data_IF_679401628241
#
_entry.id   IF_679401628241
#
_cell.length_a   1.000
_cell.length_b   1.000
_cell.length_c   1.000
_cell.angle_alpha   90.00
_cell.angle_beta   90.00
_cell.angle_gamma   90.00
#
_symmetry.space_group_name_H-M   'P 1'
#
loop_
_entity.id
_entity.type
_entity.pdbx_description
1 polymer ?
#
# COMPACT_ATOMS: atom_id res chain seq x y z
N UNK A 1 3.44 15.35 1.94
CA UNK A 1 3.64 15.77 2.70
C UNK A 1 3.90 17.33 1.23
N UNK A 2 3.36 18.29 1.24
CA UNK A 2 3.30 19.30 0.57
C UNK A 2 4.20 20.08 0.42
N UNK A 3 5.71 19.81 0.88
CA UNK A 3 6.43 20.90 1.07
C UNK A 3 7.99 19.82 0.50
N UNK A 4 8.26 19.85 -0.85
CA UNK A 4 9.42 19.41 -1.69
C UNK A 4 10.56 19.47 -1.10
N UNK A 5 10.98 20.82 -0.06
CA UNK A 5 12.29 20.95 0.23
C UNK A 5 12.23 20.17 1.49
N UNK A 6 11.64 19.44 2.12
CA UNK A 6 11.72 18.12 3.09
C UNK A 6 12.27 17.11 2.64
N UNK A 7 11.80 16.92 1.64
CA UNK A 7 11.48 15.52 1.47
C UNK A 7 13.18 14.71 1.17
N UNK A 8 14.40 15.72 0.59
CA UNK A 8 15.30 14.99 0.80
C UNK A 8 15.34 14.56 2.39
N UNK A 9 15.60 15.37 3.56
CA UNK A 9 15.51 15.04 4.66
C UNK A 9 15.11 13.76 5.15
N UNK A 10 13.72 13.54 4.97
CA UNK A 10 12.89 12.50 5.25
C UNK A 10 13.20 11.05 4.17
N UNK A 11 14.23 11.41 3.31
CA UNK A 11 14.82 9.96 2.57
C UNK A 11 15.91 9.51 3.32
N UNK A 12 17.24 10.76 3.57
CA UNK A 12 17.82 10.30 4.47
C UNK A 12 17.56 9.49 5.78
N UNK A 13 16.36 10.51 6.28
CA UNK A 13 16.46 9.09 7.66
C UNK A 13 15.43 8.32 7.41
N UNK A 14 14.73 8.13 6.55
CA UNK A 14 14.39 6.50 5.89
C UNK A 14 15.60 5.80 5.51
N UNK A 15 16.83 6.15 4.68
CA UNK A 15 17.92 5.55 4.02
C UNK A 15 19.01 4.70 5.65
N UNK A 16 18.65 6.14 6.49
CA UNK A 16 19.69 6.02 7.58
C UNK A 16 18.92 4.68 8.24
N UNK A 17 17.78 4.10 8.55
CA UNK A 17 16.77 3.13 9.16
C UNK A 17 16.38 2.07 7.79
N UNK A 18 17.18 1.88 6.43
CA UNK A 18 16.68 0.98 5.38
C UNK A 18 15.03 0.56 4.89
N UNK A 19 14.49 2.13 3.94
CA UNK A 19 12.95 2.05 3.69
C UNK A 19 12.67 2.31 2.23
N UNK A 20 11.83 2.60 1.54
CA UNK A 20 11.54 2.87 0.38
C UNK A 20 9.85 3.50 0.40
N UNK A 21 9.32 3.88 -0.71
CA UNK A 21 8.10 4.89 -0.61
C UNK A 21 7.37 5.03 -2.20
N UNK A 22 6.48 5.97 -1.90
CA UNK A 22 4.87 5.82 -2.95
C UNK A 22 4.30 6.91 -3.31
N UNK A 23 3.37 7.20 -4.36
CA UNK A 23 2.58 8.52 -4.56
C UNK A 23 1.32 8.50 -5.43
N UNK A 24 0.64 9.55 -5.92
CA UNK A 24 -1.15 9.62 -5.79
C UNK A 24 -1.27 11.20 -7.05
N UNK A 25 -2.52 11.14 -7.49
CA UNK A 25 -2.83 12.07 -8.10
C UNK A 25 -4.57 12.25 -8.28
N UNK A 26 -4.76 13.81 -8.22
CA UNK A 26 -6.57 14.05 -7.71
C UNK A 26 -7.37 14.70 -8.86
N UNK A 27 -7.45 15.08 -10.32
CA UNK A 27 -8.41 15.45 -10.81
C UNK A 27 -8.73 14.78 -12.48
N UNK A 28 -9.77 14.81 -12.97
CA UNK A 28 -10.45 14.32 -14.22
C UNK A 28 -9.37 14.94 -15.23
N UNK A 29 -8.87 13.88 -16.22
CA UNK A 29 -8.19 14.22 -17.35
C UNK A 29 -6.94 15.56 -17.27
N UNK A 30 -6.61 16.05 -16.08
CA UNK A 30 -5.62 16.73 -15.78
C UNK A 30 -4.25 16.23 -14.67
N UNK A 31 -3.72 15.93 -15.12
CA UNK A 31 -2.11 15.66 -14.61
C UNK A 31 -1.06 16.58 -14.11
N UNK A 32 -1.02 16.79 -13.00
CA UNK A 32 -0.60 17.93 -12.49
C UNK A 32 0.67 16.92 -11.77
N UNK A 33 2.12 16.28 -12.02
CA UNK A 33 3.31 15.88 -11.81
C UNK A 33 4.68 16.86 -12.06
N UNK A 34 4.32 17.97 -11.48
CA UNK A 34 5.39 18.86 -11.77
C UNK A 34 5.12 19.57 -10.93
N UNK A 35 4.13 20.19 -10.14
CA UNK A 35 3.96 21.08 -9.32
C UNK A 35 3.94 20.80 -8.30
N UNK A 36 5.04 21.46 -7.44
CA UNK A 36 5.27 21.26 -5.41
C UNK A 36 5.06 19.96 -4.97
N UNK A 37 4.15 19.49 -4.06
CA UNK A 37 3.68 18.51 -3.26
C UNK A 37 3.43 17.42 -4.21
N UNK A 38 3.57 17.34 -5.48
CA UNK A 38 2.96 16.56 -6.81
C UNK A 38 4.37 16.02 -7.67
N UNK A 39 5.33 17.12 -7.41
CA UNK A 39 6.65 16.67 -8.09
C UNK A 39 7.22 15.60 -8.10
N UNK A 40 6.58 14.19 -8.65
CA UNK A 40 6.82 13.15 -8.68
C UNK A 40 8.35 13.01 -9.28
N UNK A 41 8.85 13.86 -10.79
CA UNK A 41 10.31 13.20 -10.88
C UNK A 41 11.00 13.77 -9.77
N UNK A 42 11.35 14.56 -9.09
CA UNK A 42 11.72 15.49 -7.50
C UNK A 42 11.69 14.46 -6.96
N UNK A 43 10.42 13.84 -6.62
CA UNK A 43 10.93 12.65 -5.43
C UNK A 43 11.73 11.75 -6.08
N UNK A 44 12.02 11.12 -6.85
CA UNK A 44 12.52 9.99 -7.65
C UNK A 44 14.01 10.48 -7.39
N UNK A 45 14.61 11.60 -8.37
CA UNK A 45 15.72 11.89 -8.01
C UNK A 45 16.01 12.55 -6.88
N UNK A 46 15.25 12.67 -5.57
CA UNK A 46 15.73 12.76 -3.97
C UNK A 46 16.15 11.28 -3.81
N UNK A 47 14.85 10.00 -4.23
CA UNK A 47 15.24 8.75 -3.47
C UNK A 47 16.60 8.02 -4.20
N UNK A 48 17.05 8.62 -5.54
CA UNK A 48 18.24 8.60 -6.13
C UNK A 48 19.05 9.15 -5.52
N UNK A 49 19.27 10.22 -5.28
CA UNK A 49 20.52 11.29 -4.36
C UNK A 49 20.58 10.49 -2.60
N UNK A 50 19.69 10.12 -2.48
CA UNK A 50 19.24 9.28 -1.18
C UNK A 50 19.91 7.74 -1.40
N UNK A 51 19.95 7.02 -2.43
CA UNK A 51 20.37 5.94 -2.46
C UNK A 51 19.79 5.15 -2.32
N UNK A 52 18.08 5.46 -2.46
CA UNK A 52 17.08 4.25 -2.23
C UNK A 52 16.46 3.36 -3.74
N UNK A 53 16.01 2.59 -3.32
CA UNK A 53 14.86 1.61 -4.42
C UNK A 53 13.39 2.56 -4.25
N UNK A 54 12.73 2.54 -4.89
CA UNK A 54 10.82 2.81 -4.82
C UNK A 54 10.29 1.49 -5.70
N UNK A 55 9.29 1.26 -4.55
CA UNK A 55 8.02 0.51 -5.10
C UNK A 55 7.16 1.38 -4.93
N UNK A 56 6.54 1.62 -6.43
CA UNK A 56 5.92 2.50 -7.17
C UNK A 56 4.08 1.78 -6.68
N UNK A 57 3.44 2.11 -5.69
CA UNK A 57 1.84 1.99 -5.43
C UNK A 57 1.41 3.09 -5.97
N UNK A 58 -0.01 3.25 -7.02
CA UNK A 58 -0.45 3.72 -8.08
C UNK A 58 -2.04 3.38 -7.75
N UNK A 59 -2.54 2.21 -6.51
CA UNK A 59 -3.70 2.27 -6.42
C UNK A 59 -4.45 2.60 -5.28
N UNK A 60 -6.13 2.79 -5.49
CA UNK A 60 -6.53 3.51 -4.29
C UNK A 60 -6.39 2.46 -3.11
N UNK A 61 -6.13 3.13 -2.42
CA UNK A 61 -6.48 3.06 -0.56
C UNK A 61 -5.70 3.80 -0.01
N UNK A 62 -5.20 3.84 1.39
CA UNK A 62 -4.34 4.58 2.27
C UNK A 62 -5.11 5.84 3.06
N UNK A 63 -6.20 4.96 3.64
CA UNK A 63 -7.28 6.16 4.52
C UNK A 63 -7.52 7.73 3.67
N UNK A 64 -7.43 7.45 2.42
CA UNK A 64 -7.18 8.95 1.55
C UNK A 64 -8.79 9.51 1.61
N UNK A 65 -9.62 10.40 1.21
CA UNK A 65 -11.16 10.83 0.92
C UNK A 65 -10.81 9.83 -0.50
N UNK A 66 -12.33 8.93 0.06
CA UNK A 66 -12.68 7.97 -1.33
C UNK A 66 -11.59 6.88 -1.64
N UNK A 67 -10.46 6.88 -0.54
CA UNK A 67 -9.64 5.87 -0.59
C UNK A 67 -9.03 6.13 -2.09
N UNK A 68 -8.62 7.41 -2.29
CA UNK A 68 -7.81 7.67 -3.47
C UNK A 68 -8.95 7.75 -4.97
N UNK A 69 -9.78 7.64 -4.67
CA UNK A 69 -10.71 7.68 -6.14
C UNK A 69 -10.99 9.30 -5.94
N UNK A 70 -10.96 9.53 -7.55
CA UNK A 70 -11.04 11.01 -7.41
C UNK A 70 -12.68 11.18 -7.22
N UNK A 71 -12.70 12.44 -6.94
CA UNK A 71 -14.18 12.68 -6.31
C UNK A 71 -14.93 13.04 -7.12
N UNK A 72 -14.76 13.61 -8.77
CA UNK A 72 -15.98 13.18 -9.57
C UNK A 72 -17.14 12.07 -9.74
N UNK A 73 -16.09 10.94 -9.78
CA UNK A 73 -16.96 9.48 -9.54
C UNK A 73 -17.71 9.04 -8.62
N UNK A 74 -17.66 9.70 -7.90
CA UNK A 74 -18.80 9.64 -6.84
C UNK A 74 -19.94 9.91 -7.13
N UNK A 75 -20.20 10.27 -7.93
CA UNK A 75 -21.68 10.48 -9.02
C UNK A 75 -22.33 9.30 -9.38
N UNK A 76 -21.46 8.30 -9.53
CA UNK A 76 -22.03 6.79 -10.13
C UNK A 76 -21.36 6.73 -11.61
N UNK A 77 -20.41 7.66 -11.61
CA UNK A 77 -20.34 7.95 -13.24
C UNK A 77 -19.37 6.88 -13.56
N UNK A 78 -18.38 6.59 -12.75
CA UNK A 78 -17.46 5.36 -12.81
C UNK A 78 -17.77 4.08 -12.59
N UNK A 79 -19.43 3.77 -12.79
CA UNK A 79 -19.60 2.59 -12.20
C UNK A 79 -19.64 1.61 -11.00
N UNK A 80 -19.33 0.44 -11.23
CA UNK A 80 -19.05 -0.39 -9.90
C UNK A 80 -17.77 -0.22 -9.75
N UNK A 81 -17.00 0.65 -8.89
CA UNK A 81 -15.57 0.29 -8.96
C UNK A 81 -14.76 -0.55 -8.36
N UNK A 82 -13.83 -0.76 -8.25
CA UNK A 82 -12.85 -2.22 -8.33
C UNK A 82 -13.86 -3.83 -8.60
N UNK A 83 -14.75 -3.25 -9.39
CA UNK A 83 -15.29 -4.87 -9.80
C UNK A 83 -15.19 -5.26 -11.15
N UNK A 84 -15.76 -5.80 -11.86
CA UNK A 84 -16.65 -5.34 -13.26
C UNK A 84 -18.12 -6.34 -13.58
N UNK A 85 -18.39 -7.13 -12.26
CA UNK A 85 -19.97 -7.71 -12.25
C UNK A 85 -20.47 -7.73 -10.59
N UNK A 86 -21.44 -8.46 -9.88
CA UNK A 86 -21.80 -8.60 -8.69
C UNK A 86 -21.72 -10.37 -8.41
N UNK A 87 -21.20 -11.26 -9.44
CA UNK A 87 -20.43 -12.26 -9.47
C UNK A 87 -18.96 -12.28 -8.87
N UNK A 88 -18.42 -11.20 -8.97
CA UNK A 88 -16.94 -10.87 -7.90
C UNK A 88 -16.75 -11.73 -6.93
N UNK A 89 -17.90 -11.19 -5.66
CA UNK A 89 -17.39 -11.81 -4.24
C UNK A 89 -17.75 -13.63 -4.28
N UNK A 90 -18.56 -14.13 -5.76
CA UNK A 90 -18.70 -15.39 -5.39
C UNK A 90 -17.49 -16.16 -6.40
N UNK A 91 -17.01 -15.92 -7.33
CA UNK A 91 -16.06 -16.41 -8.08
C UNK A 91 -14.30 -16.07 -7.49
N UNK A 92 -14.43 -15.01 -6.44
CA UNK A 92 -13.06 -14.78 -5.77
C UNK A 92 -12.44 -16.07 -5.63
N UNK A 93 -13.21 -16.51 -4.78
CA UNK A 93 -12.76 -17.78 -3.79
C UNK A 93 -12.74 -19.20 -4.71
N UNK A 94 -13.28 -19.34 -5.82
CA UNK A 94 -13.67 -20.80 -6.71
C UNK A 94 -12.70 -21.24 -7.92
N UNK A 95 -12.69 -19.77 -8.65
CA UNK A 95 -11.88 -20.08 -10.26
C UNK A 95 -10.94 -19.51 -10.24
N UNK A 96 -9.11 -20.05 -10.44
CA UNK A 96 -8.24 -19.55 -11.14
C UNK A 96 -8.63 -20.03 -12.74
N UNK A 97 -9.47 -19.15 -13.64
CA UNK A 97 -9.99 -19.23 -15.28
C UNK A 97 -9.38 -18.40 -15.67
N UNK A 98 -9.11 -18.32 -16.69
CA UNK A 98 -8.63 -16.94 -17.62
C UNK A 98 -9.70 -16.20 -17.70
N UNK A 99 -10.90 -16.32 -18.32
CA UNK A 99 -12.12 -16.15 -18.67
C UNK A 99 -12.98 -15.42 -17.32
N UNK A 100 -12.24 -15.31 -16.02
CA UNK A 100 -12.56 -15.47 -14.82
C UNK A 100 -12.62 -13.68 -15.19
N UNK A 101 -13.58 -12.92 -14.81
CA UNK A 101 -13.41 -11.33 -14.52
C UNK A 101 -12.40 -10.41 -13.93
N UNK A 102 -11.94 -11.23 -13.42
CA UNK A 102 -10.97 -11.09 -12.21
C UNK A 102 -9.65 -11.28 -12.86
N UNK A 103 -9.47 -12.06 -13.65
CA UNK A 103 -8.26 -12.17 -14.21
C UNK A 103 -7.91 -11.45 -15.68
N UNK A 104 -9.43 -11.22 -16.32
CA UNK A 104 -9.33 -10.22 -17.26
C UNK A 104 -8.84 -9.08 -17.43
N UNK A 105 -9.82 -8.24 -15.79
CA UNK A 105 -9.12 -6.98 -14.95
C UNK A 105 -7.74 -6.79 -14.45
N UNK A 106 -6.90 -8.05 -14.32
CA UNK A 106 -5.68 -7.95 -13.75
C UNK A 106 -4.97 -7.60 -15.32
N UNK A 107 -5.11 -8.93 -16.25
CA UNK A 107 -4.47 -8.75 -17.48
C UNK A 107 -4.74 -6.96 -18.25
N UNK A 108 -5.77 -6.49 -18.30
CA UNK A 108 -5.66 -4.58 -18.55
C UNK A 108 -4.83 -4.13 -17.86
N UNK A 109 -5.35 -4.15 -16.34
CA UNK A 109 -3.65 -3.23 -15.82
C UNK A 109 -2.37 -3.50 -16.09
N UNK A 110 -1.95 -4.91 -16.29
CA UNK A 110 -0.95 -5.00 -16.33
C UNK A 110 -0.29 -4.85 -18.02
N UNK A 111 -1.41 -5.26 -18.67
CA UNK A 111 -1.48 -4.41 -20.45
C UNK A 111 -0.89 -2.64 -20.46
N UNK A 112 -1.63 -2.11 -19.53
CA UNK A 112 -1.85 -0.85 -19.14
C UNK A 112 0.32 -0.02 -19.06
N UNK A 113 0.28 -1.08 -17.68
CA UNK A 113 1.35 -0.86 -16.89
C UNK A 113 2.85 -1.03 -18.27
N UNK A 114 2.44 -1.97 -19.04
CA UNK A 114 3.71 -2.25 -20.03
C UNK A 114 3.65 -1.10 -21.07
N UNK A 115 2.40 -0.91 -21.99
CA UNK A 115 2.14 -0.41 -22.77
C UNK A 115 2.98 1.59 -22.15
N UNK A 116 2.70 1.69 -20.68
CA UNK A 116 3.24 3.21 -20.29
C UNK A 116 5.02 2.92 -19.70
N UNK A 117 5.35 1.58 -20.52
CA UNK A 117 6.88 1.34 -20.48
C UNK A 117 7.25 0.67 -18.91
N UNK A 118 6.28 0.44 -18.44
CA UNK A 118 6.88 -0.31 -16.74
C UNK A 118 6.93 -1.60 -17.10
N UNK A 119 8.46 -2.17 -16.62
CA UNK A 119 9.21 -3.47 -17.39
C UNK A 119 9.96 -3.71 -15.81
N UNK A 120 9.66 -3.25 -14.73
CA UNK A 120 10.01 -3.98 -13.23
C UNK A 120 8.38 -4.92 -12.72
N UNK A 121 9.17 -6.10 -12.29
CA UNK A 121 8.71 -7.02 -11.69
C UNK A 121 7.40 -6.98 -10.67
N UNK A 122 6.13 -6.50 -11.07
CA UNK A 122 4.77 -7.17 -10.66
C UNK A 122 4.82 -7.75 -9.39
N UNK A 123 4.22 -6.99 -8.41
CA UNK A 123 3.77 -7.76 -6.75
C UNK A 123 2.42 -7.31 -6.79
N UNK A 124 2.05 -8.11 -5.40
CA UNK A 124 0.54 -7.43 -5.34
C UNK A 124 0.84 -7.78 -3.60
N UNK A 125 -0.04 -7.11 -2.71
CA UNK A 125 -0.14 -7.19 -1.29
C UNK A 125 -1.65 -7.78 -1.19
N UNK A 126 -1.43 -8.73 -0.88
CA UNK A 126 -2.90 -9.33 -0.59
C UNK A 126 -3.15 -9.02 1.07
N UNK A 127 -4.57 -9.08 1.51
CA UNK A 127 -4.83 -9.33 2.99
C UNK A 127 -5.07 -10.36 3.60
N UNK A 128 -3.80 -10.36 4.20
CA UNK A 128 -3.54 -11.14 5.63
C UNK A 128 -3.80 -12.68 5.14
N UNK A 129 -3.23 -13.10 3.76
CA UNK A 129 -3.21 -14.47 3.49
C UNK A 129 -4.70 -15.36 3.38
N UNK A 130 -5.90 -14.82 2.92
CA UNK A 130 -7.10 -14.97 3.19
C UNK A 130 -7.49 -15.42 1.53
N UNK A 131 -6.82 -15.53 0.78
CA UNK A 131 -7.01 -16.05 -0.60
C UNK A 131 -5.76 -16.56 -1.00
N UNK A 132 -6.22 -17.62 -2.33
CA UNK A 132 -5.31 -18.15 -2.94
C UNK A 132 -3.76 -16.88 -3.96
N UNK A 133 -2.97 -17.59 -3.87
CA UNK A 133 -1.58 -17.13 -4.87
C UNK A 133 -2.15 -16.38 -5.76
N UNK A 134 -1.48 -15.15 -6.87
CA UNK A 134 -1.76 -14.72 -7.85
C UNK A 134 -0.24 -14.75 -7.84
N UNK A 135 0.57 -15.23 -7.84
CA UNK A 135 1.94 -15.56 -8.64
C UNK A 135 1.92 -15.75 -9.61
N UNK A 136 3.12 -15.94 -10.63
CA UNK A 136 3.48 -16.92 -11.43
C UNK A 136 4.01 -18.14 -10.83
N UNK A 137 4.31 -18.41 -9.94
CA UNK A 137 4.30 -19.47 -9.50
C UNK A 137 3.75 -20.80 -9.07
N UNK A 138 2.32 -20.21 -8.72
CA UNK A 138 1.50 -20.96 -8.05
C UNK A 138 0.35 -21.17 -9.27
N UNK A 139 -0.14 -20.54 -10.01
CA UNK A 139 -1.24 -21.05 -11.29
C UNK A 139 -1.71 -19.28 -12.20
N UNK A 140 -0.61 -19.48 -13.27
CA UNK A 140 -0.73 -18.83 -13.65
C UNK A 140 -1.69 -18.78 -14.97
N UNK A 141 -2.98 -18.10 -14.93
CA UNK A 141 -3.97 -18.45 -15.67
C UNK A 141 -4.15 -17.01 -16.11
N UNK A 142 -3.50 -16.07 -16.11
CA UNK A 142 -3.06 -14.46 -16.98
C UNK A 142 -3.72 -13.71 -15.07
N UNK A 143 -2.86 -12.77 -15.66
CA UNK A 143 -3.47 -11.73 -14.74
C UNK A 143 -2.27 -11.68 -13.19
N UNK A 144 -2.22 -12.81 -13.06
CA UNK A 144 -0.49 -12.93 -12.83
C UNK A 144 0.73 -11.95 -12.26
N UNK A 145 1.24 -11.81 -10.95
CA UNK A 145 2.11 -10.79 -10.91
C UNK A 145 3.60 -11.70 -10.63
N UNK A 146 5.02 -10.96 -10.70
CA UNK A 146 6.48 -11.89 -10.71
C UNK A 146 6.33 -12.52 -9.14
N UNK A 147 5.54 -11.35 -7.89
CA UNK A 147 6.28 -11.59 -6.77
C UNK A 147 4.46 -12.01 -5.95
N UNK A 148 4.81 -12.91 -5.72
CA UNK A 148 3.42 -12.61 -4.28
C UNK A 148 4.01 -12.17 -2.90
N UNK A 149 2.78 -11.28 -2.72
CA UNK A 149 3.18 -10.63 -1.63
C UNK A 149 1.90 -10.62 -0.42
N UNK A 150 2.42 -9.66 0.63
CA UNK A 150 0.94 -9.85 1.86
C UNK A 150 1.24 -8.89 2.47
N UNK A 151 0.02 -8.22 3.41
CA UNK A 151 -0.23 -7.29 4.09
C UNK A 151 -0.53 -7.65 5.41
N UNK A 152 0.43 -7.42 6.69
CA UNK A 152 -0.20 -8.28 7.92
C UNK A 152 0.43 -7.46 9.32
N UNK A 153 -1.14 -7.18 9.55
CA UNK A 153 -1.34 -6.00 10.31
C UNK A 153 -1.70 -6.94 12.17
N UNK A 154 -0.51 -7.43 12.56
CA UNK A 154 -1.20 -8.59 14.13
C UNK A 154 -1.15 -8.14 15.02
N UNK A 155 -1.41 -6.76 15.30
CA UNK A 155 -1.73 -5.65 16.62
C UNK A 155 -3.02 -5.50 16.27
N UNK A 156 -3.47 -5.74 14.84
CA UNK A 156 -4.87 -5.24 14.66
C UNK A 156 -5.46 -3.49 15.53
N UNK A 157 -6.16 -3.70 15.45
CA UNK A 157 -7.37 -2.25 15.94
C UNK A 157 -6.92 -2.04 17.48
N UNK A 158 -6.23 -2.71 18.39
CA UNK A 158 -6.24 -2.42 19.92
C UNK A 158 -4.74 -2.53 20.36
N UNK A 159 -4.24 -1.09 21.11
CA UNK A 159 -3.59 -0.96 21.94
C UNK A 159 -2.58 -1.79 22.25
N UNK A 160 -3.31 -3.15 22.55
CA UNK A 160 -3.32 -4.36 23.85
C UNK A 160 -3.04 -5.81 23.21
N UNK A 161 -2.78 -6.07 21.78
CA UNK A 161 -3.00 -7.72 21.89
C UNK A 161 -1.44 -8.14 21.43
N UNK A 162 -0.14 -8.24 21.74
CA UNK A 162 1.32 -8.71 21.73
C UNK A 162 1.22 -10.58 21.15
N UNK A 163 -0.09 -11.18 21.46
CA UNK A 163 0.08 -12.54 21.75
C UNK A 163 -0.31 -13.10 20.07
N UNK A 164 -0.87 -12.30 19.13
CA UNK A 164 -1.85 -12.90 18.15
C UNK A 164 -0.51 -12.65 16.98
N UNK A 165 -0.58 -14.23 16.91
CA UNK A 165 0.83 -14.52 16.12
C UNK A 165 0.33 -14.94 14.61
N UNK A 166 1.09 -15.09 13.43
CA UNK A 166 0.87 -15.23 12.43
C UNK A 166 1.98 -15.74 11.67
N UNK A 167 1.98 -16.95 10.72
CA UNK A 167 2.87 -17.34 9.47
C UNK A 167 2.56 -16.46 7.94
N UNK A 168 3.72 -15.84 7.74
CA UNK A 168 3.98 -14.92 6.27
C UNK A 168 4.83 -15.48 5.20
N UNK A 169 4.78 -15.85 4.44
CA UNK A 169 5.74 -15.60 2.90
C UNK A 169 6.67 -14.84 2.98
N UNK A 170 7.72 -14.98 2.15
CA UNK A 170 9.11 -14.32 2.17
C UNK A 170 8.96 -12.92 1.92
N UNK A 171 8.01 -12.21 1.44
CA UNK A 171 7.45 -10.59 1.40
C UNK A 171 6.32 -10.45 2.01
N UNK A 172 6.49 -9.41 2.59
CA UNK A 172 5.35 -8.64 3.49
C UNK A 172 5.44 -7.34 2.86
N UNK A 173 4.63 -6.74 1.88
CA UNK A 173 4.19 -5.34 1.12
C UNK A 173 3.37 -4.30 2.46
N UNK A 174 3.13 -4.57 3.24
CA UNK A 174 2.57 -3.99 4.07
C UNK A 174 2.99 -4.64 5.70
N UNK A 175 3.75 -4.58 6.46
CA UNK A 175 3.93 -4.63 7.87
C UNK A 175 3.70 -3.54 8.54
N UNK A 176 2.51 -3.85 9.96
CA UNK A 176 2.20 -2.84 10.96
C UNK A 176 3.95 -2.10 11.53
N UNK A 177 3.77 -0.65 10.95
CA UNK A 177 5.02 0.16 12.17
C UNK A 177 3.97 1.02 12.95
N UNK A 178 2.67 1.09 12.58
CA UNK A 178 1.83 2.01 13.00
C UNK A 178 0.47 1.48 12.67
N UNK A 179 -0.58 2.50 13.61
CA UNK A 179 -2.29 1.86 13.84
C UNK A 179 -2.70 3.29 13.03
N UNK A 180 -3.99 3.75 12.50
CA UNK A 180 -4.82 4.62 12.34
C UNK A 180 -5.27 5.39 13.51
N UNK A 181 -5.93 6.46 13.71
CA UNK A 181 -6.62 6.96 14.87
C UNK A 181 -8.04 7.24 13.97
N UNK A 182 -8.99 6.79 14.39
CA UNK A 182 -10.63 7.29 14.10
C UNK A 182 -10.76 8.56 15.05
N UNK A 183 -12.21 9.49 14.79
CA UNK A 183 -12.30 10.57 15.23
C UNK A 183 -12.77 10.07 16.84
N UNK A 184 -12.46 10.63 17.60
CA UNK A 184 -12.98 9.88 19.16
C UNK A 184 -12.10 9.03 19.48
N UNK A 185 -11.24 8.44 18.58
CA UNK A 185 -10.10 7.23 19.13
C UNK A 185 -8.49 7.86 20.09
N UNK A 186 -7.66 7.21 20.41
CA UNK A 186 -6.81 7.17 21.17
C UNK A 186 -5.79 8.16 20.23
N UNK A 187 -5.32 9.53 20.77
CA UNK A 187 -4.45 9.85 19.99
C UNK A 187 -3.22 9.43 19.56
N UNK A 188 -2.34 9.83 18.99
CA UNK A 188 -1.27 8.75 18.10
C UNK A 188 -0.30 8.71 18.88
N UNK A 189 0.33 9.50 19.71
CA UNK A 189 1.02 9.44 21.13
C UNK A 189 1.24 9.12 22.53
N UNK A 190 -0.31 8.52 22.69
CA UNK A 190 -1.06 8.14 23.92
C UNK A 190 -1.07 6.51 23.20
N UNK A 191 -0.89 6.44 22.14
CA UNK A 191 -0.52 4.46 21.81
C UNK A 191 0.62 3.72 22.08
N UNK A 192 1.01 3.75 23.43
CA UNK A 192 1.95 3.26 23.79
C UNK A 192 2.53 2.08 22.80
N UNK A 193 1.75 0.72 22.72
CA UNK A 193 2.12 -0.11 21.93
C UNK A 193 2.70 -0.02 20.85
N UNK A 194 2.33 1.32 19.85
CA UNK A 194 2.90 1.54 18.58
C UNK A 194 4.43 2.42 18.63
N UNK A 195 4.26 2.61 19.85
CA UNK A 195 5.17 3.57 20.52
C UNK A 195 6.41 2.72 21.13
N UNK A 196 6.23 1.08 21.16
CA UNK A 196 7.04 0.30 22.33
C UNK A 196 7.87 -0.34 21.49
N UNK A 197 9.48 -0.24 21.43
CA UNK A 197 10.64 -0.92 20.68
C UNK A 197 10.12 -2.74 20.59
N UNK A 198 8.98 -3.13 21.73
CA UNK A 198 9.02 -4.07 22.08
C UNK A 198 7.82 -4.80 21.08
N UNK A 199 7.48 -4.21 20.58
CA UNK A 199 6.27 -5.12 18.93
C UNK A 199 7.53 -5.18 18.11
N UNK A 200 8.46 -4.15 17.97
CA UNK A 200 9.84 -4.48 16.25
C UNK A 200 10.96 -5.66 17.35
N UNK A 201 10.69 -5.49 18.40
CA UNK A 201 11.86 -6.59 18.67
C UNK A 201 10.95 -8.33 18.66
N UNK A 202 9.76 -8.30 19.02
CA UNK A 202 8.86 -9.35 18.61
C UNK A 202 8.55 -9.94 17.22
N UNK A 203 8.30 -8.91 16.68
CA UNK A 203 7.04 -9.28 15.29
C UNK A 203 8.32 -8.83 14.29
N UNK A 204 9.18 -7.96 14.66
CA UNK A 204 10.38 -7.78 13.14
C UNK A 204 11.13 -9.11 13.12
N UNK A 205 11.48 -9.42 14.63
CA UNK A 205 12.50 -10.20 14.71
C UNK A 205 11.75 -11.68 14.12
N UNK A 206 10.75 -11.94 14.36
CA UNK A 206 9.60 -13.28 14.04
C UNK A 206 10.14 -13.35 12.76
N UNK A 207 9.81 -11.94 11.88
CA UNK A 207 9.68 -11.93 10.03
C UNK A 207 11.18 -12.06 9.83
N UNK A 208 12.36 -11.67 10.60
CA UNK A 208 13.61 -12.54 10.39
C UNK A 208 13.54 -13.96 10.38
N UNK A 209 13.06 -14.32 11.45
CA UNK A 209 12.99 -15.70 11.70
C UNK A 209 12.34 -16.81 10.99
N UNK A 210 10.74 -16.45 10.44
CA UNK A 210 10.47 -16.77 9.04
C UNK A 210 11.22 -16.59 8.05
N UNK A 211 12.16 -15.94 7.80
CA UNK A 211 13.01 -15.52 6.81
C UNK A 211 12.34 -14.90 5.79
N UNK A 212 11.85 -14.11 5.95
CA UNK A 212 11.36 -12.79 5.16
C UNK A 212 12.33 -11.76 5.02
N UNK A 213 12.77 -11.78 3.69
CA UNK A 213 12.99 -11.48 2.40
C UNK A 213 13.36 -9.47 2.05
N UNK A 214 12.15 -9.54 2.32
CA UNK A 214 11.98 -8.16 1.87
C UNK A 214 10.70 -7.89 3.30
N UNK A 215 10.56 -6.87 3.81
CA UNK A 215 9.73 -6.10 4.54
C UNK A 215 9.36 -4.74 4.32
N UNK A 216 8.16 -4.16 4.18
CA UNK A 216 7.99 -2.48 4.00
C UNK A 216 7.26 -2.36 5.08
N UNK A 217 7.23 -1.47 6.14
CA UNK A 217 6.94 -0.83 7.17
C UNK A 217 5.66 0.44 7.01
N UNK A 218 4.27 -0.27 7.28
CA UNK A 218 3.28 0.67 6.97
C UNK A 218 2.90 1.07 8.22
N UNK A 219 3.18 2.76 8.74
CA UNK A 219 3.88 3.42 8.25
C UNK A 219 5.39 3.96 8.84
N UNK A 220 6.31 4.11 8.18
CA UNK A 220 7.16 4.38 8.28
C UNK A 220 7.37 6.13 9.00
N UNK A 221 6.57 7.04 8.36
CA UNK A 221 6.32 7.80 8.49
C UNK A 221 4.86 8.39 7.19
N UNK A 222 3.49 8.79 8.73
CA UNK A 222 2.68 8.96 8.12
C UNK A 222 2.05 10.22 7.55
N UNK A 223 3.13 11.27 7.93
CA UNK A 223 2.50 12.54 7.84
C UNK A 223 1.36 13.20 8.23
N UNK A 224 0.34 14.50 7.36
CA UNK A 224 -0.29 14.90 7.76
C UNK A 224 -1.42 15.05 6.93
N UNK A 225 -2.99 15.10 7.18
CA UNK A 225 -4.06 14.56 6.19
C UNK A 225 -4.19 16.34 6.31
N UNK A 226 -3.72 16.85 5.48
CA UNK A 226 -4.01 18.00 5.01
C UNK A 226 -4.92 18.34 3.90
N UNK A 227 -5.26 19.76 3.97
CA UNK A 227 -6.45 20.10 2.63
C UNK A 227 -7.44 19.15 2.25
N UNK A 228 -8.24 18.39 3.37
CA UNK A 228 -9.16 17.82 2.91
C UNK A 228 -8.92 16.54 2.19
N UNK A 229 -7.65 16.01 2.36
CA UNK A 229 -7.37 14.76 1.67
C UNK A 229 -7.99 13.46 2.64
N UNK A 230 -8.02 13.58 3.99
CA UNK A 230 -8.27 12.08 4.77
C UNK A 230 -9.81 11.38 4.27
N UNK A 231 -9.66 10.34 4.71
CA UNK A 231 -11.22 9.61 4.59
C UNK A 231 -11.92 10.07 5.69
N UNK A 232 -13.35 10.35 5.77
CA UNK A 232 -14.22 10.32 6.61
C UNK A 232 -13.65 9.72 8.19
N UNK A 233 -13.16 9.04 8.04
CA UNK A 233 -12.99 7.92 9.29
C UNK A 233 -11.77 8.25 10.12
N UNK A 234 -11.27 9.30 9.37
CA UNK A 234 -9.78 9.60 10.33
C UNK A 234 -9.57 11.09 10.10
N UNK A 235 -8.67 11.50 10.97
CA UNK A 235 -8.65 13.18 11.24
C UNK A 235 -7.60 13.70 10.83
N UNK A 236 -6.67 15.18 10.70
CA UNK A 236 -6.17 15.93 10.29
C UNK A 236 -4.40 15.67 10.16
N UNK A 237 -4.46 15.14 12.07
CA UNK A 237 -3.30 15.06 12.60
C UNK A 237 -2.15 15.85 12.07
#
# INVERSE_FOLDING_TARGET
MPVPEIWLDILQKLRANGFNTSYHSAARDVYDFETSGKNVQRSLDYCKEAGLYVIARSDPNAETNGGGFALWGSDGSMGSLRTSDETYHQAWFQTHVATASAVVYMEQLKAAFLDAGVTVPSSHNEKGQRSMSWSTDFQDVGGSVNVYGLDSYPGGTSCTNINSGYNVPSYVHEFEGGWFSPWGGTFYDECLAEHSPEFADIYYKNNVGQRITKQNLYMTWGGTNWGHSAAPVVYTS
#
